data_IF_308079010105
#
_entry.id   IF_308079010105
#
_cell.length_a   1.000
_cell.length_b   1.000
_cell.length_c   1.000
_cell.angle_alpha   90.00
_cell.angle_beta   90.00
_cell.angle_gamma   90.00
#
_symmetry.space_group_name_H-M   'P 1'
#
loop_
_entity.id
_entity.type
_entity.pdbx_description
1 polymer ?
#
# COMPACT_ATOMS: atom_id res chain seq x y z
N UNK A 1 -64.74 -55.69 2.67
CA UNK A 1 -63.33 -55.71 3.56
C UNK A 1 -61.80 -56.21 3.03
N UNK A 2 -62.07 -56.75 1.42
CA UNK A 2 -60.62 -56.63 0.64
C UNK A 2 -59.91 -55.42 0.29
N UNK A 3 -60.47 -54.36 0.09
CA UNK A 3 -59.94 -53.28 -0.91
C UNK A 3 -59.00 -52.71 0.88
N UNK A 4 -59.71 -51.85 1.86
CA UNK A 4 -58.56 -51.85 2.55
C UNK A 4 -57.29 -51.65 2.98
N UNK A 5 -57.37 -53.54 2.75
CA UNK A 5 -56.20 -53.88 3.48
C UNK A 5 -55.65 -54.00 2.24
N UNK A 6 -55.76 -54.08 0.85
CA UNK A 6 -54.88 -53.79 -0.37
C UNK A 6 -54.02 -52.50 -0.60
N UNK A 7 -55.26 -51.43 0.04
CA UNK A 7 -54.61 -50.40 0.00
C UNK A 7 -53.62 -50.17 1.06
N UNK A 8 -53.65 -50.92 2.24
CA UNK A 8 -52.36 -50.74 3.58
C UNK A 8 -51.47 -51.12 3.35
N UNK A 9 -51.57 -52.27 2.68
CA UNK A 9 -50.20 -53.22 1.93
C UNK A 9 -49.68 -52.30 0.81
N UNK A 10 -50.15 -51.98 -0.13
CA UNK A 10 -49.32 -51.13 -0.97
C UNK A 10 -48.67 -49.55 -0.13
N UNK A 11 -49.45 -49.23 0.42
CA UNK A 11 -49.05 -48.06 1.71
C UNK A 11 -47.53 -48.37 1.69
N UNK A 12 -47.82 -49.65 3.03
CA UNK A 12 -46.52 -50.31 3.40
C UNK A 12 -45.63 -50.46 2.66
N UNK A 13 -45.47 -50.86 1.40
CA UNK A 13 -44.47 -51.43 0.80
C UNK A 13 -43.51 -50.00 -0.09
N UNK A 14 -44.46 -48.94 -0.61
CA UNK A 14 -44.05 -47.93 -0.70
C UNK A 14 -42.70 -46.90 0.38
N UNK A 15 -43.25 -47.01 1.46
CA UNK A 15 -42.68 -46.60 2.65
C UNK A 15 -41.56 -47.06 3.02
N UNK A 16 -41.62 -48.95 3.24
CA UNK A 16 -40.43 -49.69 2.45
C UNK A 16 -39.55 -49.26 1.81
N UNK A 17 -39.65 -49.23 0.78
CA UNK A 17 -38.87 -49.17 -0.81
C UNK A 17 -38.13 -47.39 -0.83
N UNK A 18 -38.90 -46.49 -0.31
CA UNK A 18 -38.51 -45.14 0.39
C UNK A 18 -37.28 -45.51 1.23
N UNK A 19 -37.52 -45.74 2.45
CA UNK A 19 -36.60 -45.77 3.52
C UNK A 19 -35.40 -46.93 2.77
N UNK A 20 -35.51 -47.84 2.34
CA UNK A 20 -34.54 -48.66 1.79
C UNK A 20 -33.23 -47.84 0.80
N UNK A 21 -34.19 -47.29 -0.32
CA UNK A 21 -33.64 -45.91 -1.14
C UNK A 21 -32.90 -44.99 -0.25
N UNK A 22 -33.02 -44.40 0.63
CA UNK A 22 -32.23 -43.72 1.53
C UNK A 22 -30.97 -44.24 2.05
N UNK A 23 -30.76 -45.47 2.95
CA UNK A 23 -30.47 -45.99 3.34
C UNK A 23 -29.09 -46.48 2.18
N UNK A 24 -29.47 -46.65 0.59
CA UNK A 24 -28.64 -47.00 0.34
C UNK A 24 -27.68 -45.27 -0.10
N UNK A 25 -28.30 -44.29 -0.60
CA UNK A 25 -27.83 -43.00 -0.24
C UNK A 25 -26.97 -42.62 0.51
N UNK A 26 -26.84 -42.91 1.68
CA UNK A 26 -26.30 -42.72 2.86
C UNK A 26 -25.17 -43.51 3.07
N UNK A 27 -25.26 -44.70 1.91
CA UNK A 27 -23.92 -45.56 2.36
C UNK A 27 -24.08 -46.95 2.98
N UNK A 28 -25.27 -47.10 3.65
CA UNK A 28 -25.22 -47.83 5.02
C UNK A 28 -25.76 -49.36 3.60
N UNK A 29 -25.00 -50.09 3.68
CA UNK A 29 -25.32 -51.52 3.27
C UNK A 29 -26.24 -52.53 4.06
N UNK A 30 -27.47 -51.99 3.94
CA UNK A 30 -28.61 -53.02 5.05
C UNK A 30 -29.38 -53.96 3.97
N UNK A 31 -29.21 -55.25 3.91
CA UNK A 31 -30.08 -56.24 3.25
C UNK A 31 -32.06 -55.70 3.42
N UNK A 32 -32.85 -56.42 2.36
CA UNK A 32 -33.72 -56.52 2.59
C UNK A 32 -34.59 -57.33 3.43
N UNK A 33 -33.85 -58.08 3.74
CA UNK A 33 -34.01 -59.37 5.19
C UNK A 33 -33.70 -58.31 6.83
N UNK A 34 -32.55 -57.44 6.69
CA UNK A 34 -32.11 -56.84 7.63
C UNK A 34 -32.99 -55.51 8.52
N UNK A 35 -33.71 -54.88 7.02
CA UNK A 35 -34.37 -53.83 7.08
C UNK A 35 -36.21 -54.37 7.67
N UNK A 36 -36.58 -55.60 7.14
CA UNK A 36 -38.20 -56.15 7.51
C UNK A 36 -37.45 -55.94 9.16
N UNK A 37 -36.55 -56.96 9.69
CA UNK A 37 -36.01 -56.81 10.88
C UNK A 37 -36.06 -56.01 11.85
N UNK A 38 -35.55 -54.78 11.31
CA UNK A 38 -35.61 -53.41 12.22
C UNK A 38 -36.66 -52.87 11.82
N UNK A 39 -37.62 -52.93 11.02
CA UNK A 39 -39.07 -52.98 10.90
C UNK A 39 -39.92 -53.30 11.92
N UNK A 40 -39.93 -54.67 12.07
CA UNK A 40 -40.63 -55.42 13.21
C UNK A 40 -40.22 -55.64 14.65
N UNK A 41 -39.11 -55.20 14.86
CA UNK A 41 -38.42 -54.59 16.19
C UNK A 41 -38.46 -53.68 16.79
N UNK A 42 -38.97 -52.72 15.82
CA UNK A 42 -39.45 -51.28 16.06
C UNK A 42 -37.93 -50.46 16.61
N UNK A 43 -36.58 -50.63 15.62
CA UNK A 43 -35.32 -50.47 16.41
C UNK A 43 -34.96 -49.56 15.38
N UNK A 44 -35.53 -48.26 15.98
CA UNK A 44 -35.53 -47.35 14.75
C UNK A 44 -34.12 -45.65 14.88
N UNK A 45 -33.32 -46.31 15.89
CA UNK A 45 -32.60 -45.69 16.21
C UNK A 45 -30.97 -45.26 15.14
N UNK A 46 -31.02 -46.32 14.42
CA UNK A 46 -30.06 -46.14 12.71
C UNK A 46 -30.51 -45.50 12.29
N UNK A 47 -31.79 -45.21 12.10
CA UNK A 47 -32.48 -43.84 11.42
C UNK A 47 -32.28 -42.42 11.97
N UNK A 48 -32.67 -42.73 12.67
CA UNK A 48 -32.07 -41.06 13.57
C UNK A 48 -30.45 -40.71 13.81
N UNK A 49 -29.90 -41.65 13.85
CA UNK A 49 -28.40 -41.62 13.81
C UNK A 49 -27.67 -41.06 12.89
N UNK A 50 -28.21 -41.55 11.59
CA UNK A 50 -27.50 -40.72 10.26
C UNK A 50 -28.52 -39.80 10.19
N UNK A 51 -29.55 -39.23 10.20
CA UNK A 51 -30.18 -37.98 10.21
C UNK A 51 -29.36 -37.02 11.33
N UNK A 52 -28.93 -37.06 12.14
CA UNK A 52 -28.11 -36.42 13.06
C UNK A 52 -26.73 -36.31 12.66
N UNK A 53 -25.82 -37.17 12.41
CA UNK A 53 -24.50 -37.12 11.28
C UNK A 53 -24.90 -36.07 10.04
N UNK A 54 -25.90 -36.49 9.29
CA UNK A 54 -26.01 -35.71 8.02
C UNK A 54 -26.77 -34.15 8.81
N UNK A 55 -27.08 -33.81 9.59
CA UNK A 55 -27.39 -32.65 10.14
C UNK A 55 -25.85 -31.87 11.11
N UNK A 56 -24.75 -32.57 11.53
CA UNK A 56 -24.24 -32.20 12.48
C UNK A 56 -23.03 -31.75 11.04
N UNK A 57 -22.94 -32.75 10.08
CA UNK A 57 -22.10 -32.42 8.80
C UNK A 57 -22.28 -31.15 8.07
N UNK A 58 -23.48 -30.84 7.68
CA UNK A 58 -24.54 -29.67 6.91
C UNK A 58 -23.84 -28.52 8.38
N UNK A 59 -23.84 -28.92 9.25
CA UNK A 59 -23.90 -27.64 10.35
C UNK A 59 -22.22 -27.29 10.03
N UNK A 60 -21.21 -28.06 10.24
CA UNK A 60 -20.11 -28.38 10.08
C UNK A 60 -19.52 -27.21 8.56
N UNK A 61 -20.30 -27.32 7.76
CA UNK A 61 -19.81 -27.08 6.41
C UNK A 61 -20.50 -25.79 6.15
N UNK A 62 -21.64 -25.45 7.19
CA UNK A 62 -22.42 -23.92 7.00
C UNK A 62 -21.39 -23.05 8.62
N UNK A 63 -20.72 -23.35 9.18
CA UNK A 63 -19.94 -22.73 10.02
C UNK A 63 -18.56 -22.50 9.69
N UNK A 64 -17.96 -23.21 8.48
CA UNK A 64 -16.74 -23.04 7.71
C UNK A 64 -17.03 -22.22 6.69
N UNK A 65 -18.21 -22.06 6.09
CA UNK A 65 -18.63 -20.71 5.51
C UNK A 65 -18.79 -19.49 5.98
N UNK A 66 -19.09 -19.62 7.33
CA UNK A 66 -19.30 -18.23 7.51
C UNK A 66 -18.07 -18.09 8.25
N UNK A 67 -17.25 -19.29 8.76
CA UNK A 67 -15.57 -18.55 9.19
C UNK A 67 -15.20 -17.79 7.93
N UNK A 68 -15.16 -18.53 6.55
CA UNK A 68 -14.63 -17.99 5.37
C UNK A 68 -14.90 -17.07 4.89
N UNK A 69 -16.72 -16.27 5.31
CA UNK A 69 -17.15 -15.34 4.98
C UNK A 69 -16.63 -14.27 5.46
N UNK A 70 -16.31 -14.36 7.24
CA UNK A 70 -15.57 -13.24 8.09
C UNK A 70 -14.27 -12.96 7.16
N UNK A 71 -13.00 -13.86 7.15
CA UNK A 71 -12.44 -13.72 6.55
C UNK A 71 -12.27 -12.84 5.10
N UNK A 72 -13.23 -13.20 4.72
CA UNK A 72 -13.23 -12.68 3.01
C UNK A 72 -13.46 -10.58 3.71
N UNK A 73 -14.67 -10.41 4.09
CA UNK A 73 -14.90 -9.38 4.76
C UNK A 73 -14.05 -8.91 5.62
N UNK A 74 -12.93 -9.29 6.11
CA UNK A 74 -11.61 -8.71 6.84
C UNK A 74 -10.44 -8.47 5.62
N UNK A 75 -10.22 -8.74 4.67
CA UNK A 75 -9.88 -8.78 3.50
C UNK A 75 -10.18 -7.47 2.88
N UNK A 76 -11.43 -7.38 2.69
CA UNK A 76 -12.33 -6.07 1.57
C UNK A 76 -11.72 -4.63 2.37
N UNK A 77 -12.03 -5.04 3.75
CA UNK A 77 -11.61 -3.85 4.61
C UNK A 77 -10.19 -3.80 4.61
N UNK A 78 -9.22 -4.15 4.87
CA UNK A 78 -7.73 -4.02 4.15
C UNK A 78 -7.64 -3.31 2.95
N UNK A 79 -8.48 -4.70 1.86
CA UNK A 79 -7.79 -3.43 0.88
C UNK A 79 -8.67 -1.95 0.25
N UNK A 80 -9.49 -1.64 1.51
CA UNK A 80 -10.35 -0.77 1.62
C UNK A 80 -9.42 0.50 1.92
N UNK A 81 -8.91 -0.21 3.13
CA UNK A 81 -7.80 0.73 3.94
C UNK A 81 -6.74 1.37 3.23
N UNK A 82 -6.29 0.05 1.96
CA UNK A 82 -4.93 0.22 1.25
C UNK A 82 -5.11 1.54 0.52
N UNK A 83 -6.34 1.08 -0.44
CA UNK A 83 -6.23 2.00 -1.42
C UNK A 83 -6.95 3.56 -1.42
N UNK A 84 -7.46 3.55 0.36
CA UNK A 84 -7.55 5.48 0.94
C UNK A 84 -6.22 5.58 0.79
N UNK A 85 -5.26 4.92 1.78
CA UNK A 85 -3.64 4.87 2.01
C UNK A 85 -3.16 5.97 0.49
N UNK A 86 -3.55 4.76 -0.94
CA UNK A 86 -2.78 5.35 -1.97
C UNK A 86 -3.17 6.36 -2.43
N UNK A 87 -4.72 6.63 -2.04
CA UNK A 87 -5.38 8.07 -2.76
C UNK A 87 -4.95 9.49 -1.75
N UNK A 88 -4.90 8.92 -0.48
CA UNK A 88 -4.06 9.92 -0.01
C UNK A 88 -2.60 10.14 -0.37
N UNK A 89 -1.85 9.15 -0.40
CA UNK A 89 -0.31 9.39 -1.34
C UNK A 89 -0.24 10.20 -2.45
N UNK A 90 -1.30 9.56 -3.09
CA UNK A 90 -1.99 10.50 -4.22
C UNK A 90 -1.57 11.91 -4.29
N UNK A 91 -2.70 12.63 -3.64
CA UNK A 91 -2.88 13.63 -2.98
C UNK A 91 -1.61 14.27 -2.56
N UNK A 92 -1.11 13.94 -1.66
CA UNK A 92 0.21 14.45 -0.68
C UNK A 92 1.64 14.89 -1.62
N UNK A 93 1.68 13.83 -2.77
CA UNK A 93 2.43 13.80 -3.50
C UNK A 93 2.19 14.72 -4.94
N UNK A 94 0.86 15.35 -5.44
CA UNK A 94 0.62 16.30 -5.85
C UNK A 94 0.33 17.53 -5.50
N UNK A 95 0.53 17.87 -4.17
CA UNK A 95 0.39 18.85 -3.36
C UNK A 95 2.54 19.05 -2.80
N UNK A 96 2.92 18.30 -2.95
CA UNK A 96 4.28 18.28 -2.79
C UNK A 96 4.50 19.03 -3.93
N UNK A 97 4.51 18.61 -5.02
CA UNK A 97 4.52 19.27 -6.39
C UNK A 97 5.49 20.94 -6.49
N UNK A 98 4.72 21.36 -5.47
CA UNK A 98 5.71 23.32 -5.44
C UNK A 98 6.55 22.97 -5.00
N UNK A 99 6.93 22.01 -4.06
CA UNK A 99 8.36 22.09 -3.10
C UNK A 99 9.86 21.71 -3.79
N UNK A 100 9.01 20.85 -5.00
CA UNK A 100 10.35 20.40 -5.57
C UNK A 100 10.45 21.62 -6.37
N UNK A 101 9.86 22.07 -6.67
CA UNK A 101 10.20 23.24 -7.85
C UNK A 101 11.32 24.34 -6.85
N UNK A 102 11.37 24.53 -5.94
CA UNK A 102 12.05 25.19 -4.77
C UNK A 102 13.35 25.15 -4.40
N UNK A 103 13.60 23.73 -4.70
CA UNK A 103 15.28 22.93 -4.32
C UNK A 103 15.77 23.22 -5.66
N UNK A 104 14.63 23.20 -6.75
CA UNK A 104 15.44 23.12 -8.21
C UNK A 104 15.42 24.52 -8.33
N UNK A 105 14.59 25.86 -8.12
CA UNK A 105 14.89 26.85 -7.89
C UNK A 105 16.28 27.16 -7.21
N UNK A 106 16.47 26.30 -5.91
CA UNK A 106 17.48 27.33 -5.24
C UNK A 106 18.67 26.66 -5.47
N UNK A 107 19.11 25.61 -6.47
CA UNK A 107 20.13 24.79 -6.83
C UNK A 107 20.17 25.99 -8.31
N UNK A 108 19.51 26.04 -8.61
CA UNK A 108 19.69 26.88 -10.23
C UNK A 108 19.98 28.56 -9.42
N UNK A 109 19.46 29.34 -8.82
CA UNK A 109 19.76 30.25 -7.54
C UNK A 109 21.32 30.10 -7.67
N UNK A 110 21.38 29.59 -6.84
CA UNK A 110 22.93 29.15 -6.00
C UNK A 110 23.93 29.34 -7.38
N UNK A 111 24.09 27.88 -8.26
CA UNK A 111 24.49 28.21 -9.52
C UNK A 111 25.19 29.39 -10.19
N UNK A 112 24.05 30.39 -10.12
CA UNK A 112 23.60 31.65 -10.82
C UNK A 112 24.47 32.66 -10.28
N UNK A 113 24.40 32.30 -8.87
CA UNK A 113 25.13 33.46 -7.92
C UNK A 113 26.74 33.41 -8.18
N UNK A 114 27.11 31.63 -7.74
CA UNK A 114 28.74 31.53 -7.92
C UNK A 114 29.30 31.73 -8.72
N UNK A 115 28.30 31.56 -9.75
CA UNK A 115 29.06 32.03 -11.72
C UNK A 115 29.48 33.89 -11.87
N UNK A 116 28.30 34.30 -11.08
CA UNK A 116 28.41 36.06 -11.36
C UNK A 116 29.81 36.34 -9.65
N UNK A 117 29.48 35.56 -9.38
CA UNK A 117 30.68 35.91 -8.31
C UNK A 117 32.15 35.20 -8.52
N UNK A 118 32.46 34.38 -9.41
CA UNK A 118 33.50 33.78 -10.22
C UNK A 118 34.05 35.63 -11.07
N UNK A 119 32.85 35.58 -12.15
CA UNK A 119 33.52 37.17 -12.95
C UNK A 119 33.57 38.12 -12.23
N UNK A 120 33.18 38.66 -11.13
CA UNK A 120 33.11 39.81 -10.41
C UNK A 120 34.90 39.57 -9.52
N UNK A 121 35.12 38.67 -9.16
CA UNK A 121 36.10 38.05 -8.03
C UNK A 121 37.28 38.67 -9.40
N UNK A 122 37.45 37.69 -10.74
CA UNK A 122 38.50 37.92 -11.71
C UNK A 122 38.43 39.81 -12.08
N UNK A 123 37.30 40.27 -12.19
CA UNK A 123 37.16 41.17 -12.33
C UNK A 123 38.26 42.40 -11.67
N UNK A 124 37.62 42.15 -10.07
CA UNK A 124 38.09 42.83 -9.36
C UNK A 124 39.85 42.47 -9.11
N UNK A 125 40.05 41.24 -8.98
CA UNK A 125 41.90 41.12 -9.44
C UNK A 125 42.27 41.68 -10.28
N UNK A 126 41.98 41.67 -11.26
CA UNK A 126 42.39 42.57 -12.87
C UNK A 126 42.23 44.31 -12.29
N UNK A 127 41.61 44.85 -11.88
CA UNK A 127 41.35 45.98 -11.63
C UNK A 127 42.41 46.70 -10.27
N UNK A 128 41.90 45.51 -9.00
CA UNK A 128 43.53 45.52 -8.15
C UNK A 128 44.70 45.77 -8.75
N UNK A 129 45.43 45.04 -9.72
CA UNK A 129 46.77 45.03 -10.14
C UNK A 129 46.45 46.41 -11.41
N UNK A 130 45.65 46.71 -11.86
CA UNK A 130 46.15 48.40 -12.20
C UNK A 130 46.10 49.07 -11.19
N UNK A 131 45.13 49.42 -10.46
CA UNK A 131 45.02 50.29 -9.20
C UNK A 131 46.86 50.35 -8.61
N UNK A 132 47.09 49.22 -8.86
CA UNK A 132 48.86 49.35 -7.51
C UNK A 132 49.73 49.74 -8.85
N UNK A 133 49.73 49.67 -10.06
CA UNK A 133 50.52 50.05 -10.78
C UNK A 133 49.85 51.63 -10.77
N UNK A 134 49.04 52.32 -11.13
CA UNK A 134 48.43 53.39 -10.69
C UNK A 134 49.00 54.31 -9.94
N UNK A 135 48.49 53.77 -8.93
CA UNK A 135 49.18 54.49 -7.45
C UNK A 135 51.13 54.68 -7.71
N UNK A 136 51.53 53.50 -8.03
CA UNK A 136 53.31 54.17 -8.13
C UNK A 136 53.20 55.02 -8.87
N UNK A 137 53.19 55.45 -9.84
CA UNK A 137 52.89 56.01 -10.93
C UNK A 137 52.94 57.19 -10.49
N UNK A 138 51.22 57.22 -10.13
CA UNK A 138 51.21 58.63 -8.89
C UNK A 138 52.29 58.69 -7.76
N UNK A 139 52.83 58.68 -6.80
CA UNK A 139 53.50 58.29 -5.50
C UNK A 139 55.01 58.82 -6.14
N UNK A 140 55.51 58.29 -7.38
CA UNK A 140 56.61 59.01 -8.31
C UNK A 140 56.36 59.79 -8.58
N UNK A 141 55.60 60.80 -9.12
CA UNK A 141 55.46 62.13 -9.86
C UNK A 141 54.80 62.51 -8.10
N UNK A 142 54.39 62.72 -7.71
CA UNK A 142 54.32 63.16 -6.03
C UNK A 142 55.90 63.45 -5.64
N UNK A 143 56.55 62.76 -5.52
CA UNK A 143 57.88 62.38 -4.79
C UNK A 143 58.59 63.56 -5.99
N UNK A 144 59.19 63.53 -7.15
CA UNK A 144 58.96 64.70 -8.03
C UNK A 144 59.12 65.80 -8.21
N UNK A 145 57.54 66.13 -7.70
CA UNK A 145 57.13 67.86 -7.53
C UNK A 145 57.50 67.93 -6.11
N UNK A 146 58.05 66.97 -5.27
CA UNK A 146 58.71 67.61 -3.77
C UNK A 146 59.70 67.74 -4.06
N UNK A 147 60.89 66.69 -4.66
CA UNK A 147 62.04 67.47 -4.55
C UNK A 147 62.21 68.52 -5.63
N UNK A 148 61.47 69.19 -6.72
CA UNK A 148 61.57 70.62 -7.59
C UNK A 148 61.07 71.53 -6.24
N UNK A 149 60.43 71.34 -5.51
CA UNK A 149 59.55 71.92 -4.59
C UNK A 149 60.61 72.85 -3.51
N UNK A 150 61.36 71.44 -3.14
CA UNK A 150 62.87 71.29 -2.07
C UNK A 150 63.31 72.28 -2.55
N UNK A 151 63.95 72.13 -3.80
CA UNK A 151 65.35 72.51 -4.51
C UNK A 151 64.97 73.86 -4.72
N UNK A 152 63.61 74.44 -5.23
CA UNK A 152 63.44 75.67 -5.49
C UNK A 152 63.13 76.39 -4.25
N UNK A 153 63.24 75.96 -2.99
CA UNK A 153 63.22 77.18 -1.68
C UNK A 153 64.50 76.89 -1.21
N UNK A 154 65.35 75.69 -1.46
CA UNK A 154 66.92 76.20 -1.29
C UNK A 154 67.04 77.12 -2.11
N UNK A 155 66.94 77.36 -3.50
CA UNK A 155 67.95 78.42 -3.82
C UNK A 155 67.13 79.64 -3.85
N UNK A 156 66.16 79.64 -3.24
CA UNK A 156 65.30 80.75 -2.93
C UNK A 156 65.72 81.70 -1.32
N UNK A 157 66.39 80.55 -1.04
CA UNK A 157 67.13 81.01 0.71
C UNK A 157 68.12 80.98 0.65
N UNK A 158 69.05 80.12 -0.18
CA UNK A 158 70.55 80.34 -0.46
C UNK A 158 70.83 81.67 -0.97
#
# INVERSE_FOLDING_TARGET
MGHCNTIQASYRDRNVERIQRQLRITGTNVTDEDLDVMLESGQTDVFTQNILIDAKATKQALNEIESRHDEILKLERSIRDLHDMFQYLAMEVEAQGEMVNRIEANVLNSTDYVQKAVVETEKAATYQNKARKKKIWIALCCAILLLILAISLAITFS
#
